data_IF_216469812098
#
_entry.id   IF_216469812098
#
_cell.length_a   1.000
_cell.length_b   1.000
_cell.length_c   1.000
_cell.angle_alpha   90.00
_cell.angle_beta   90.00
_cell.angle_gamma   90.00
#
_symmetry.space_group_name_H-M   'P 1'
#
loop_
_entity.id
_entity.type
_entity.pdbx_description
1 polymer ?
#
# COMPACT_ATOMS: atom_id res chain seq x y z
N UNK A 1 8.48 -14.77 18.01
CA UNK A 1 7.72 -13.75 19.16
C UNK A 1 6.24 -13.33 17.98
N UNK A 2 5.45 -13.30 19.19
CA UNK A 2 4.05 -12.98 18.16
C UNK A 2 4.28 -10.95 19.10
N UNK A 3 4.32 -9.95 18.03
CA UNK A 3 3.67 -8.78 18.52
C UNK A 3 2.67 -8.30 18.02
N UNK A 4 1.88 -7.52 19.40
CA UNK A 4 0.53 -6.73 19.14
C UNK A 4 0.57 -5.14 19.35
N UNK A 5 -0.10 -4.39 18.89
CA UNK A 5 0.01 -3.44 18.83
C UNK A 5 -1.55 -3.09 19.05
N UNK A 6 -2.20 -2.06 20.26
CA UNK A 6 -3.43 -1.66 19.75
C UNK A 6 -3.56 -0.24 19.72
N UNK A 7 -4.65 0.43 18.94
CA UNK A 7 -4.20 1.71 18.52
C UNK A 7 -6.23 2.09 18.82
N UNK A 8 -5.89 3.11 19.83
CA UNK A 8 -7.37 3.53 19.88
C UNK A 8 -8.01 4.78 19.57
N UNK A 9 -9.21 4.77 19.44
CA UNK A 9 -10.13 5.82 19.09
C UNK A 9 -9.76 6.51 17.84
N UNK A 10 -9.50 5.33 16.68
CA UNK A 10 -9.30 5.54 15.19
C UNK A 10 -11.00 5.42 14.58
N UNK A 11 -10.92 6.78 13.87
CA UNK A 11 -12.29 7.08 13.11
C UNK A 11 -12.13 6.90 11.56
N UNK A 12 -10.69 6.79 10.92
CA UNK A 12 -10.38 6.84 9.62
C UNK A 12 -9.27 5.66 9.88
N UNK A 13 -9.06 4.98 8.96
CA UNK A 13 -7.75 3.93 8.63
C UNK A 13 -7.77 4.72 6.63
N UNK A 14 -6.25 5.59 6.43
CA UNK A 14 -6.02 6.03 5.08
C UNK A 14 -4.73 4.53 5.01
N UNK A 15 -4.82 4.08 3.59
CA UNK A 15 -4.59 3.09 3.41
C UNK A 15 -3.31 3.56 2.10
N UNK A 16 -1.91 3.66 2.23
CA UNK A 16 -1.49 4.56 0.67
C UNK A 16 -0.67 3.01 0.51
N UNK A 17 -0.01 2.53 -0.67
CA UNK A 17 1.01 1.19 -1.24
C UNK A 17 1.61 2.55 -1.73
N UNK A 18 2.72 1.83 -1.66
CA UNK A 18 4.41 2.55 -2.33
C UNK A 18 4.67 1.42 -3.02
N UNK A 19 5.91 1.46 -4.16
CA UNK A 19 6.19 0.71 -4.53
C UNK A 19 7.97 1.58 -4.82
N UNK A 20 9.03 0.96 -5.10
CA UNK A 20 10.40 1.38 -5.23
C UNK A 20 11.36 0.63 -6.07
N UNK A 21 11.20 0.99 -7.16
CA UNK A 21 12.24 -0.17 -8.13
C UNK A 21 13.86 0.08 -7.66
N UNK A 22 14.67 -1.10 -6.76
CA UNK A 22 15.95 -1.00 -6.03
C UNK A 22 17.01 -1.81 -6.74
N UNK A 23 16.42 -1.36 -8.02
CA UNK A 23 17.65 -1.93 -9.36
C UNK A 23 17.92 -3.21 -9.59
N UNK A 24 18.20 -3.58 -10.67
CA UNK A 24 18.38 -5.37 -11.03
C UNK A 24 17.36 -5.85 -11.03
N UNK A 25 16.28 -5.51 -11.14
CA UNK A 25 14.78 -6.30 -11.25
C UNK A 25 14.14 -6.50 -9.74
N UNK A 26 14.47 -6.31 -8.92
CA UNK A 26 14.21 -6.40 -7.70
C UNK A 26 13.34 -4.86 -7.16
N UNK A 27 11.96 -4.85 -7.24
CA UNK A 27 10.96 -4.11 -6.25
C UNK A 27 10.62 -4.04 -5.31
N UNK A 28 10.66 -3.12 -4.05
CA UNK A 28 10.05 -2.92 -2.37
C UNK A 28 8.55 -2.79 -2.86
N UNK A 29 8.15 -2.84 -1.76
CA UNK A 29 6.81 -3.08 -1.68
C UNK A 29 6.98 -2.79 -0.43
N UNK A 30 5.53 -1.45 -0.37
CA UNK A 30 5.53 -1.34 1.04
C UNK A 30 4.03 -0.88 1.70
N UNK A 31 2.83 -1.03 2.17
CA UNK A 31 1.86 -0.61 2.64
C UNK A 31 2.07 0.23 4.00
N UNK A 32 1.31 1.82 4.11
CA UNK A 32 1.37 2.58 4.67
C UNK A 32 -0.26 2.87 5.10
N UNK A 33 -0.75 2.08 6.88
CA UNK A 33 -1.56 1.94 7.36
C UNK A 33 -1.64 3.31 8.13
N UNK A 34 -1.99 4.58 7.94
CA UNK A 34 -2.30 5.95 8.83
C UNK A 34 -3.72 5.91 9.45
N UNK A 35 -3.31 6.02 11.08
CA UNK A 35 -4.23 5.78 11.62
C UNK A 35 -5.07 7.59 12.00
N UNK A 36 -6.42 7.78 11.93
CA UNK A 36 -6.52 9.38 12.09
C UNK A 36 -7.85 9.19 13.54
N UNK A 37 -7.88 10.16 13.75
CA UNK A 37 -9.29 10.62 15.05
C UNK A 37 -10.42 11.28 14.06
N UNK A 38 -11.44 11.76 14.93
CA UNK A 38 -12.32 11.98 14.24
C UNK A 38 -12.65 13.63 13.29
N UNK A 39 -11.51 14.50 14.14
CA UNK A 39 -11.00 15.69 13.48
C UNK A 39 -10.23 15.34 11.99
N UNK A 40 -9.78 14.37 12.03
CA UNK A 40 -8.92 14.29 10.81
C UNK A 40 -7.23 14.05 11.29
N UNK A 41 -6.75 14.35 12.15
CA UNK A 41 -5.58 14.37 13.30
C UNK A 41 -5.12 12.85 13.04
N UNK A 42 -3.46 12.54 12.85
CA UNK A 42 -3.02 11.39 12.84
C UNK A 42 -2.58 11.04 14.11
N UNK A 43 -2.94 10.00 14.29
CA UNK A 43 -2.84 8.91 15.75
C UNK A 43 -1.59 8.24 15.60
N UNK A 44 -1.30 7.42 14.84
CA UNK A 44 -0.04 6.63 14.34
C UNK A 44 -0.15 6.35 13.10
N UNK A 45 1.11 5.82 12.53
CA UNK A 45 1.12 5.19 11.28
C UNK A 45 1.85 3.72 11.50
N UNK A 46 1.26 2.67 10.64
CA UNK A 46 2.49 1.59 10.74
C UNK A 46 2.76 1.31 9.16
N UNK A 47 3.94 1.02 9.30
CA UNK A 47 4.53 0.84 7.72
C UNK A 47 4.86 -0.92 8.04
N UNK A 48 3.88 -1.72 6.69
CA UNK A 48 4.39 -3.11 6.25
C UNK A 48 5.59 -3.20 4.98
N UNK A 49 6.66 -3.59 5.30
CA UNK A 49 7.32 -4.22 4.32
C UNK A 49 7.03 -5.42 3.61
N UNK A 50 6.34 -5.30 2.20
CA UNK A 50 6.00 -6.62 1.86
C UNK A 50 6.86 -7.17 1.06
N UNK A 51 6.96 -8.61 1.47
CA UNK A 51 8.01 -9.29 0.26
C UNK A 51 7.07 -9.75 -1.22
N UNK A 52 6.09 -9.58 -1.29
CA UNK A 52 4.99 -9.63 -2.36
C UNK A 52 3.61 -8.75 -2.41
N UNK A 53 3.58 -8.22 -3.85
CA UNK A 53 2.21 -7.77 -3.78
C UNK A 53 1.26 -8.04 -3.51
N UNK A 54 0.93 -8.89 -3.48
CA UNK A 54 -0.44 -10.36 -2.75
C UNK A 54 -0.46 -10.65 -1.51
N UNK A 55 0.32 -9.31 -0.83
CA UNK A 55 0.36 -9.62 1.12
C UNK A 55 0.14 -8.34 1.62
N UNK A 56 -0.40 -7.81 0.08
CA UNK A 56 -1.07 -6.10 0.90
C UNK A 56 -2.63 -5.95 1.10
N UNK A 57 -3.04 -5.43 2.10
CA UNK A 57 -4.09 -5.28 2.30
C UNK A 57 -5.01 -4.73 1.05
N UNK A 58 -6.06 -4.66 0.61
CA UNK A 58 -7.09 -4.44 -0.92
C UNK A 58 -7.02 -2.92 -0.07
N UNK A 59 -7.27 -1.99 -1.63
CA UNK A 59 -7.13 -0.29 -1.08
C UNK A 59 -8.60 -0.13 -2.01
N UNK A 60 -9.42 -0.13 -1.50
CA UNK A 60 -11.08 -0.45 -2.02
C UNK A 60 -11.59 -1.71 -3.15
N UNK A 61 -11.81 -1.72 -3.82
CA UNK A 61 -12.62 -3.22 -4.88
C UNK A 61 -11.84 -3.82 -5.76
N UNK A 62 -10.07 -3.42 -5.49
CA UNK A 62 -9.28 -4.12 -6.06
C UNK A 62 -7.75 -4.63 -5.20
N UNK A 63 -7.60 -5.76 -5.76
CA UNK A 63 -5.91 -5.77 -5.25
C UNK A 63 -4.83 -4.41 -5.40
N UNK A 64 -4.21 -4.19 -4.73
CA UNK A 64 -3.53 -3.11 -4.61
C UNK A 64 -2.50 -2.42 -5.79
N UNK A 65 -3.51 -0.94 -5.76
CA UNK A 65 -3.04 -0.91 -7.29
C UNK A 65 -1.65 -0.59 -7.01
N UNK A 66 -0.18 -0.87 -7.71
CA UNK A 66 0.49 -0.66 -7.71
C UNK A 66 0.98 -0.18 -9.29
N UNK A 67 0.17 -0.15 -9.60
CA UNK A 67 0.20 0.25 -11.17
C UNK A 67 0.39 -0.46 -12.29
N UNK A 68 0.76 -1.73 -11.44
CA UNK A 68 1.74 -2.80 -12.29
C UNK A 68 0.96 -4.73 -11.98
N UNK A 69 0.30 -4.37 -13.81
CA UNK A 69 -0.31 -5.58 -14.05
C UNK A 69 1.17 -6.47 -14.09
N UNK A 70 1.00 -7.34 -12.98
CA UNK A 70 2.40 -8.22 -12.79
C UNK A 70 2.16 -9.54 -13.62
N UNK A 71 1.17 -9.56 -14.39
CA UNK A 71 0.71 -10.22 -15.82
C UNK A 71 1.19 -10.26 -16.88
N UNK A 72 1.46 -9.01 -16.97
CA UNK A 72 1.85 -7.89 -18.11
C UNK A 72 3.34 -7.71 -18.34
N UNK A 73 4.07 -8.07 -19.61
CA UNK A 73 5.27 -7.79 -19.96
C UNK A 73 5.06 -6.41 -19.93
N UNK A 74 6.44 -5.49 -19.78
CA UNK A 74 6.54 -4.05 -18.78
C UNK A 74 6.75 -3.23 -19.99
N UNK A 75 6.05 -3.46 -21.35
CA UNK A 75 5.53 -2.79 -22.78
C UNK A 75 4.76 -2.93 -23.34
N UNK A 76 3.87 -2.03 -22.42
CA UNK A 76 2.42 -1.65 -23.22
C UNK A 76 1.52 -0.81 -22.08
N UNK A 77 1.96 0.26 -21.54
CA UNK A 77 1.60 1.63 -20.93
C UNK A 77 1.62 2.65 -21.69
N UNK A 78 1.33 2.61 -23.30
CA UNK A 78 1.24 3.74 -23.84
C UNK A 78 -0.24 4.35 -22.98
N UNK A 79 -0.41 6.05 -22.89
CA UNK A 79 -1.52 6.51 -22.46
C UNK A 79 -2.66 6.16 -22.80
N UNK A 80 -3.63 5.56 -21.01
CA UNK A 80 -4.44 6.89 -20.98
C UNK A 80 -4.96 6.86 -19.90
N UNK A 81 -4.69 7.62 -18.50
CA UNK A 81 -5.37 7.30 -17.27
C UNK A 81 -7.16 7.65 -17.73
N UNK A 82 -7.71 6.10 -17.24
CA UNK A 82 -9.03 6.50 -17.21
C UNK A 82 -9.29 7.01 -15.98
N UNK A 83 -9.58 8.63 -15.64
CA UNK A 83 -9.94 9.05 -14.61
C UNK A 83 -8.86 9.63 -13.18
#
# INVERSE_FOLDING_TARGET
MCLSISVHHVARIEVSAVTCPTGRDITSWWQILTFLNQQGEKLGEVVAFLESPGAALPIGDQPPYWGMDLTKPAGLMDGESPF
#
